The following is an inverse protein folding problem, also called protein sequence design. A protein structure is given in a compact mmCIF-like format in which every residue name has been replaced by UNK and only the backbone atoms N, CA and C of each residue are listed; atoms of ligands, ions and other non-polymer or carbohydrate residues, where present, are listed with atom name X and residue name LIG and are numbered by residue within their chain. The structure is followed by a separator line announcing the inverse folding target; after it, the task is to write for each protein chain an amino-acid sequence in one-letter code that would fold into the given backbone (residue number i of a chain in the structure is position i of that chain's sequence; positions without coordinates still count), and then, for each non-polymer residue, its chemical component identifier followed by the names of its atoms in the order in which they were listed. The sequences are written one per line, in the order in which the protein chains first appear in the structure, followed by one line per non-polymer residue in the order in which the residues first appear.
data_IF_703192401741
#
_entry.id   IF_703192401741
#
_cell.length_a   1.000
_cell.length_b   1.000
_cell.length_c   1.000
_cell.angle_alpha   90.00
_cell.angle_beta   90.00
_cell.angle_gamma   90.00
#
_symmetry.space_group_name_H-M   'P 1'
#
loop_
_entity.id
_entity.type
_entity.pdbx_description
1 polymer ?
#
# COMPACT_ATOMS: atom_id res chain seq x y z
N UNK A 1 -19.68 -5.31 15.73
CA UNK A 1 -19.32 -5.97 14.25
C UNK A 1 -18.30 -4.85 13.67
N UNK A 2 -17.38 -5.87 13.08
CA UNK A 2 -16.64 -5.35 12.12
C UNK A 2 -16.76 -4.97 11.15
N UNK A 3 -16.32 -3.59 10.52
CA UNK A 3 -16.31 -3.19 9.59
C UNK A 3 -15.25 -3.89 8.40
N UNK A 4 -15.70 -4.29 7.05
CA UNK A 4 -15.05 -5.36 6.52
C UNK A 4 -14.17 -3.90 5.63
N UNK A 5 -14.44 -1.98 6.01
CA UNK A 5 -13.00 -1.63 5.86
C UNK A 5 -12.46 -1.69 6.82
N UNK A 6 -12.88 -1.86 8.28
CA UNK A 6 -11.57 -2.34 8.96
C UNK A 6 -10.18 -3.18 9.11
N UNK A 7 -11.23 -4.25 8.77
CA UNK A 7 -10.42 -5.43 8.04
C UNK A 7 -9.51 -5.07 7.01
N UNK A 8 -10.15 -4.68 5.84
CA UNK A 8 -8.84 -4.62 4.78
C UNK A 8 -7.91 -3.55 5.45
N UNK A 9 -8.26 -2.68 6.45
CA UNK A 9 -7.02 -1.58 7.22
C UNK A 9 -5.56 -2.41 7.79
N UNK A 10 -6.84 -3.03 8.42
CA UNK A 10 -5.82 -4.20 9.29
C UNK A 10 -5.09 -5.24 8.19
N UNK A 11 -5.36 -5.72 7.56
CA UNK A 11 -4.61 -6.80 6.82
C UNK A 11 -3.66 -5.98 5.86
N UNK A 12 -3.87 -4.60 5.43
CA UNK A 12 -3.04 -3.50 5.27
C UNK A 12 -1.72 -3.32 5.95
N UNK A 13 -2.17 -2.62 7.49
CA UNK A 13 -1.06 -2.73 8.68
C UNK A 13 -0.31 -3.34 8.75
N UNK A 14 -0.80 -4.93 8.52
CA UNK A 14 -0.25 -6.25 8.54
C UNK A 14 0.60 -6.12 7.49
N UNK A 15 0.26 -5.96 6.67
CA UNK A 15 1.47 -6.19 5.26
C UNK A 15 2.41 -5.20 5.00
N UNK A 16 2.21 -3.88 5.71
CA UNK A 16 2.95 -2.96 6.35
C UNK A 16 4.13 -3.12 6.95
N UNK A 17 3.76 -4.09 8.32
CA UNK A 17 4.52 -4.29 9.32
C UNK A 17 6.01 -5.55 8.51
N UNK A 18 4.98 -6.50 8.15
CA UNK A 18 6.01 -7.53 7.17
C UNK A 18 7.20 -6.61 6.55
N UNK A 19 6.68 -5.94 5.38
CA UNK A 19 7.02 -5.02 4.76
C UNK A 19 8.04 -4.40 5.21
N UNK A 20 8.26 -3.37 6.47
CA UNK A 20 9.22 -3.01 7.16
C UNK A 20 10.42 -3.75 7.45
N UNK A 21 9.45 -5.03 8.40
CA UNK A 21 10.85 -6.32 8.87
C UNK A 21 11.99 -6.44 8.04
N UNK A 22 10.95 -6.65 6.32
CA UNK A 22 12.32 -6.77 5.63
C UNK A 22 12.75 -5.50 5.15
N UNK A 23 12.53 -4.69 4.83
CA UNK A 23 13.66 -3.67 4.73
C UNK A 23 14.60 -3.30 5.84
N UNK A 24 14.24 -3.63 7.19
CA UNK A 24 15.11 -3.55 8.28
C UNK A 24 16.28 -4.34 7.91
N UNK A 25 16.07 -5.63 8.11
CA UNK A 25 16.64 -6.77 7.54
C UNK A 25 17.92 -6.97 6.57
N UNK A 26 17.41 -6.12 5.56
CA UNK A 26 17.84 -5.77 3.95
C UNK A 26 19.12 -4.80 4.24
N UNK A 27 18.52 -3.71 4.87
CA UNK A 27 19.18 -2.74 5.37
C UNK A 27 20.45 -3.29 6.39
N UNK A 28 20.43 -4.03 6.94
CA UNK A 28 21.89 -4.79 7.75
C UNK A 28 22.61 -5.66 7.01
N UNK A 29 21.90 -6.34 5.93
CA UNK A 29 22.66 -7.10 5.20
C UNK A 29 23.91 -6.15 4.45
N UNK A 30 22.75 -4.92 3.54
CA UNK A 30 23.90 -4.02 3.41
C UNK A 30 24.96 -3.54 4.23
N UNK A 31 24.43 -3.14 5.05
CA UNK A 31 25.38 -2.42 6.09
C UNK A 31 26.91 -3.30 6.89
N UNK A 32 26.10 -4.46 6.42
CA UNK A 32 27.65 -4.97 6.62
C UNK A 32 28.72 -5.35 5.29
N UNK A 33 27.84 -5.58 4.13
CA UNK A 33 28.48 -5.62 3.08
C UNK A 33 29.76 -4.39 2.83
N UNK A 34 28.65 -3.31 3.11
CA UNK A 34 29.49 -1.92 2.88
C UNK A 34 30.78 -1.89 4.44
N UNK A 35 31.00 -2.19 5.60
CA UNK A 35 31.89 -2.49 6.14
C UNK A 35 33.02 -3.36 5.64
N UNK A 36 33.04 -3.91 4.85
CA UNK A 36 34.05 -4.53 3.88
C UNK A 36 34.16 -3.89 2.79
N UNK A 37 35.87 -3.82 3.08
CA UNK A 37 36.25 -2.90 1.33
C UNK A 37 36.67 -4.06 0.54
N UNK A 38 35.18 -3.72 -0.78
CA UNK A 38 35.31 -4.41 -1.60
C UNK A 38 36.44 -4.02 -2.68
N UNK A 39 37.28 -4.69 -3.29
CA UNK A 39 37.85 -3.96 -4.20
C UNK A 39 37.49 -4.21 -5.66
N UNK A 40 37.99 -3.60 -6.71
CA UNK A 40 37.35 -3.72 -7.93
C UNK A 40 38.08 -4.87 -9.11
N UNK A 41 36.95 -5.38 -8.54
CA UNK A 41 36.83 -7.20 -8.84
C UNK A 41 36.22 -8.59 -7.85
N UNK A 42 36.07 -7.87 -6.95
CA UNK A 42 35.23 -8.39 -6.32
C UNK A 42 33.89 -9.36 -6.54
N UNK A 43 33.81 -10.59 -6.17
CA UNK A 43 32.22 -11.73 -6.28
C UNK A 43 30.92 -11.06 -5.61
N UNK A 44 31.33 -10.42 -4.92
CA UNK A 44 30.39 -10.04 -4.21
C UNK A 44 29.34 -8.62 -4.07
N UNK A 45 30.61 -8.08 -5.02
CA UNK A 45 29.79 -6.47 -5.79
C UNK A 45 28.40 -6.43 -6.75
N UNK A 46 28.32 -7.81 -7.26
CA UNK A 46 27.11 -8.04 -7.98
C UNK A 46 25.93 -8.18 -6.95
N UNK A 47 26.02 -8.89 -5.73
CA UNK A 47 24.90 -8.85 -4.96
C UNK A 47 24.43 -7.89 -4.01
N UNK A 48 25.51 -7.14 -3.63
CA UNK A 48 25.58 -5.78 -2.91
C UNK A 48 24.87 -4.73 -3.68
N UNK A 49 25.40 -4.68 -5.53
CA UNK A 49 24.37 -3.90 -6.01
C UNK A 49 22.74 -4.22 -5.81
N UNK A 50 22.53 -5.33 -6.03
CA UNK A 50 21.04 -6.14 -6.12
C UNK A 50 20.22 -5.99 -5.15
N UNK A 51 21.07 -6.34 -3.89
CA UNK A 51 20.71 -5.62 -2.49
C UNK A 51 20.00 -4.10 -2.12
N UNK A 52 21.32 -3.64 -2.80
CA UNK A 52 20.63 -1.98 -2.38
C UNK A 52 19.76 -1.58 -4.12
N UNK A 53 19.55 -2.03 -4.77
CA UNK A 53 18.37 -2.33 -5.83
C UNK A 53 16.90 -2.90 -5.18
N UNK A 54 17.58 -3.57 -4.28
CA UNK A 54 15.91 -4.30 -3.74
C UNK A 54 15.18 -3.46 -2.71
N UNK A 55 16.11 -2.77 -2.12
CA UNK A 55 16.25 -2.18 -0.74
C UNK A 55 15.12 -0.63 -1.05
N UNK A 56 15.86 -0.46 -2.43
CA UNK A 56 15.01 0.85 -2.56
C UNK A 56 13.34 0.71 -3.14
N UNK A 57 13.44 -0.77 -3.91
CA UNK A 57 12.41 -0.98 -4.07
C UNK A 57 11.13 -1.24 -3.08
N UNK A 58 11.83 -2.01 -2.06
CA UNK A 58 10.69 -2.28 -0.95
C UNK A 58 10.98 -1.11 -0.40
N UNK A 59 10.96 0.00 0.34
CA UNK A 59 11.67 1.83 0.36
C UNK A 59 9.71 2.38 -0.36
N UNK A 60 9.84 2.45 -1.89
CA UNK A 60 9.37 2.52 -2.75
C UNK A 60 7.80 1.87 -2.46
N UNK A 61 7.55 0.82 -2.55
CA UNK A 61 6.56 0.26 -2.34
C UNK A 61 6.02 0.27 -0.70
N UNK A 62 6.44 0.38 0.35
CA UNK A 62 6.23 0.84 1.21
C UNK A 62 5.61 2.20 1.55
N UNK A 63 6.61 3.29 0.63
CA UNK A 63 5.30 4.56 0.72
C UNK A 63 4.11 4.41 0.12
N UNK A 64 4.42 3.56 -1.41
CA UNK A 64 2.64 3.31 -1.33
C UNK A 64 1.74 3.43 -0.98
N UNK A 65 2.16 2.00 -0.14
CA UNK A 65 1.35 1.29 1.00
C UNK A 65 0.72 2.45 2.20
N UNK A 66 1.61 2.97 2.75
CA UNK A 66 1.52 4.04 3.73
C UNK A 66 0.27 5.28 3.07
N UNK A 67 0.40 5.65 1.98
CA UNK A 67 -0.24 6.47 1.36
C UNK A 67 -1.79 5.97 0.93
N UNK A 68 -1.35 4.44 0.51
CA UNK A 68 -3.13 3.69 0.82
C UNK A 68 -3.51 3.56 1.69
N UNK A 69 -2.76 3.73 3.29
CA UNK A 69 -3.22 3.25 4.52
C UNK A 69 -4.17 5.13 4.87
N UNK A 70 -3.62 5.63 4.62
CA UNK A 70 -3.58 7.04 4.65
C UNK A 70 -4.82 7.52 4.13
N UNK A 71 -5.44 7.28 2.93
CA UNK A 71 -6.41 7.70 1.92
C UNK A 71 -7.22 6.77 2.65
N UNK A 72 -7.21 5.49 3.24
CA UNK A 72 -8.31 4.64 4.48
C UNK A 72 -8.30 5.50 5.68
N UNK A 73 -7.25 6.48 5.82
CA UNK A 73 -7.87 6.81 7.50
C UNK A 73 -8.36 8.48 7.50
N UNK A 74 -8.46 9.28 6.11
CA UNK A 74 -9.57 10.36 5.90
C UNK A 74 -11.07 9.35 5.91
N UNK A 75 -11.64 10.40 6.67
CA UNK A 75 -13.08 9.60 7.24
C UNK A 75 -13.90 9.54 6.28
N UNK A 76 -13.74 9.56 5.06
CA UNK A 76 -14.24 9.91 3.65
C UNK A 76 -14.60 8.46 2.96
N UNK A 77 -13.60 7.20 3.63
CA UNK A 77 -13.28 5.97 3.09
C UNK A 77 -14.76 5.23 3.82
N UNK A 78 -15.45 4.28 2.55
CA UNK A 78 -16.44 3.90 2.57
C UNK A 78 -17.48 4.99 3.20
N UNK A 79 -17.85 6.26 2.99
CA UNK A 79 -18.71 7.47 2.97
C UNK A 79 -19.27 7.69 1.25
N UNK A 80 -20.16 7.56 0.61
CA UNK A 80 -19.91 8.48 -0.40
C UNK A 80 -19.96 9.60 -0.79
N UNK A 81 -19.40 10.40 -1.27
CA UNK A 81 -18.68 11.51 -2.06
C UNK A 81 -19.98 12.37 -2.22
N UNK A 82 -20.96 12.05 -2.59
CA UNK A 82 -22.39 12.47 -3.32
C UNK A 82 -23.05 12.89 -1.96
N UNK A 83 -23.96 11.66 -1.62
CA UNK A 83 -24.73 11.92 -0.35
C UNK A 83 -24.06 11.63 0.84
N UNK A 84 -23.26 11.30 1.41
CA UNK A 84 -22.76 11.85 2.99
C UNK A 84 -22.62 10.07 3.20
N UNK A 85 -23.75 9.61 2.72
CA UNK A 85 -24.40 7.83 3.32
C UNK A 85 -23.04 6.69 2.68
N UNK A 86 -22.86 5.54 4.23
CA UNK A 86 -21.79 5.01 4.14
C UNK A 86 -22.42 4.29 2.86
N UNK A 87 -21.13 3.23 2.12
CA UNK A 87 -21.11 2.68 1.35
C UNK A 87 -21.46 1.42 1.20
N UNK A 88 -22.05 0.31 0.60
CA UNK A 88 -22.13 -0.97 0.96
C UNK A 88 -20.98 -2.44 1.04
N UNK A 89 -21.12 -2.04 2.55
CA UNK A 89 -19.55 -3.14 2.73
C UNK A 89 -19.20 -4.28 1.34
N UNK A 90 -20.43 -5.20 1.27
CA UNK A 90 -20.08 -6.38 0.13
C UNK A 90 -19.62 -5.46 -1.29
N UNK A 91 -20.03 -4.03 -1.11
CA UNK A 91 -19.22 -3.32 -2.28
C UNK A 91 -17.94 -3.05 -2.18
N UNK A 92 -17.46 -2.69 -0.96
CA UNK A 92 -15.90 -2.09 -0.82
C UNK A 92 -15.57 -3.47 -0.66
N UNK A 93 -15.92 -4.82 -0.14
CA UNK A 93 -15.26 -6.05 -0.39
C UNK A 93 -15.00 -6.53 -2.00
N UNK A 94 -15.68 -5.95 -2.71
CA UNK A 94 -15.18 -6.11 -4.38
C UNK A 94 -14.74 -5.28 -5.11
N UNK A 95 -15.13 -3.71 -4.43
CA UNK A 95 -14.51 -2.93 -5.33
C UNK A 95 -13.57 -1.64 -3.38
N UNK A 96 -13.03 -2.08 -3.19
CA UNK A 96 -12.13 -0.87 -2.09
C UNK A 96 -12.40 0.52 -2.56
N UNK A 97 -11.57 0.47 -3.51
CA UNK A 97 -11.52 1.72 -4.30
C UNK A 97 -12.83 2.58 -4.52
N UNK A 98 -13.89 1.73 -4.01
CA UNK A 98 -14.92 2.37 -4.49
C UNK A 98 -15.64 4.29 -3.59
N UNK A 99 -15.54 5.38 -4.26
CA UNK A 99 -15.79 6.32 -3.58
C UNK A 99 -17.96 6.90 -4.02
N UNK A 100 -18.60 6.29 -4.14
CA UNK A 100 -19.75 6.64 -4.50
C UNK A 100 -20.51 5.31 -4.06
N UNK A 101 -21.90 5.06 -3.46
CA UNK A 101 -22.77 4.28 -3.29
C UNK A 101 -23.38 4.07 -4.26
N UNK A 102 -24.31 2.47 -4.29
CA UNK A 102 -24.47 2.17 -5.60
C UNK A 102 -25.44 3.54 -6.61
N UNK A 103 -26.43 3.75 -5.54
CA UNK A 103 -27.44 4.44 -6.09
C UNK A 103 -26.75 5.86 -6.99
N UNK A 104 -26.00 6.50 -6.26
CA UNK A 104 -24.88 7.69 -6.64
C UNK A 104 -24.07 7.39 -8.27
N UNK A 105 -23.27 5.92 -7.85
CA UNK A 105 -22.79 5.86 -9.11
C UNK A 105 -24.05 5.72 -10.57
N UNK A 106 -24.86 4.69 -10.25
CA UNK A 106 -26.12 4.78 -11.33
C UNK A 106 -26.36 6.30 -11.69
N UNK A 107 -26.46 7.33 -10.94
CA UNK A 107 -27.19 8.86 -11.09
C UNK A 107 -26.02 9.41 -12.20
N UNK A 108 -24.58 9.08 -12.20
CA UNK A 108 -23.15 9.97 -12.54
C UNK A 108 -23.39 8.96 -13.91
N UNK A 109 -23.07 8.24 -14.04
CA UNK A 109 -23.45 6.84 -15.15
C UNK A 109 -24.25 7.41 -15.77
N UNK A 110 -25.76 7.62 -15.68
CA UNK A 110 -26.26 7.95 -16.78
C UNK A 110 -26.44 9.54 -17.03
N UNK A 111 -25.89 10.30 -16.36
CA UNK A 111 -25.65 12.04 -16.69
C UNK A 111 -24.28 11.71 -17.82
N UNK A 112 -23.31 10.55 -17.60
CA UNK A 112 -22.49 10.66 -18.47
C UNK A 112 -22.39 10.96 -20.44
N UNK A 113 -23.66 9.56 -20.11
CA UNK A 113 -24.03 8.97 -21.47
C UNK A 113 -25.37 10.33 -22.18
N UNK A 114 -24.94 11.71 -21.76
CA UNK A 114 -25.95 12.23 -22.56
C UNK A 114 -24.62 13.68 -23.21
#
# INVERSE_FOLDING_TARGET
MANPIDEHKARLLEERDHLLQQIERLREDVKVELEFEADEGDPELPEREKNLALLATFEERLEEMELAIEKLKDGDYGICKNCGQPIDPERLLIVPEAQYCVPCKTKLERRGRR
#
